data_IF_012621162335
#
_entry.id   IF_012621162335
#
_cell.length_a   1.000
_cell.length_b   1.000
_cell.length_c   1.000
_cell.angle_alpha   90.00
_cell.angle_beta   90.00
_cell.angle_gamma   90.00
#
_symmetry.space_group_name_H-M   'P 1'
#
loop_
_entity.id
_entity.type
_entity.pdbx_description
1 polymer ?
#
# COMPACT_ATOMS: atom_id res chain seq x y z
N UNK A 1 31.77 61.74 66.79
CA UNK A 1 32.22 60.04 65.85
C UNK A 1 30.08 59.90 66.11
N UNK A 2 29.78 60.16 64.57
CA UNK A 2 28.31 60.16 64.39
C UNK A 2 28.05 59.00 63.01
N UNK A 3 27.63 57.70 63.53
CA UNK A 3 28.19 56.55 62.67
C UNK A 3 26.76 56.71 61.77
N UNK A 4 26.52 56.71 60.74
CA UNK A 4 25.14 57.27 59.80
C UNK A 4 24.99 55.01 59.28
N UNK A 5 23.77 54.83 59.88
CA UNK A 5 23.52 53.51 59.25
C UNK A 5 22.47 53.43 58.19
N UNK A 6 23.20 53.12 56.86
CA UNK A 6 22.01 53.24 55.46
C UNK A 6 21.05 51.90 55.48
N UNK A 7 19.85 51.99 55.12
CA UNK A 7 18.88 51.10 55.34
C UNK A 7 18.64 50.87 53.64
N UNK A 8 19.32 49.81 53.25
CA UNK A 8 19.23 49.10 51.86
C UNK A 8 17.95 48.81 51.72
N UNK A 9 16.77 49.38 50.99
CA UNK A 9 15.46 48.98 50.71
C UNK A 9 15.52 48.10 49.26
N UNK A 10 15.23 46.47 49.89
CA UNK A 10 15.14 45.90 48.63
C UNK A 10 13.87 45.28 47.87
N UNK A 11 13.75 46.60 46.56
CA UNK A 11 12.51 46.01 46.61
C UNK A 11 12.16 44.82 45.42
N UNK A 12 11.57 43.56 46.04
CA UNK A 12 11.37 43.04 45.08
C UNK A 12 10.28 42.61 44.12
N UNK A 13 10.53 42.59 43.22
CA UNK A 13 9.68 42.82 41.96
C UNK A 13 9.46 41.17 41.72
N UNK A 14 7.96 41.04 42.15
CA UNK A 14 7.48 39.88 41.50
C UNK A 14 7.27 39.51 40.18
N UNK A 15 7.37 39.23 39.59
CA UNK A 15 7.17 38.71 37.59
C UNK A 15 6.56 37.68 38.38
N UNK A 16 4.95 37.57 38.16
CA UNK A 16 4.00 37.08 37.92
C UNK A 16 3.67 36.35 36.58
N UNK A 17 4.17 35.38 36.37
CA UNK A 17 4.90 34.25 34.90
C UNK A 17 3.54 34.13 34.33
N UNK A 18 2.61 34.98 33.78
CA UNK A 18 1.17 34.66 33.16
C UNK A 18 1.10 32.80 32.13
N UNK A 19 1.40 31.92 32.96
CA UNK A 19 1.52 30.77 32.23
C UNK A 19 0.51 30.55 31.62
N UNK A 20 0.47 30.69 30.22
CA UNK A 20 -0.46 30.38 29.24
C UNK A 20 -0.61 29.03 28.42
N UNK A 21 -1.02 28.47 29.30
CA UNK A 21 -1.27 26.78 29.19
C UNK A 21 -1.61 26.75 27.90
N UNK A 22 -0.91 26.58 26.66
CA UNK A 22 -1.11 26.02 25.54
C UNK A 22 -1.72 24.51 26.24
N UNK A 23 -2.97 24.37 25.85
CA UNK A 23 -3.61 23.10 25.46
C UNK A 23 -3.19 22.41 23.82
N UNK A 24 -2.01 22.35 24.08
CA UNK A 24 -1.67 21.11 22.80
C UNK A 24 -2.47 20.09 23.17
N UNK A 25 -3.63 19.44 22.37
CA UNK A 25 -3.40 18.35 22.40
C UNK A 25 -2.74 17.64 21.55
N UNK A 26 -2.26 16.77 22.83
CA UNK A 26 -1.28 15.58 22.15
C UNK A 26 -2.40 14.70 21.72
N UNK A 27 -2.27 14.85 20.42
CA UNK A 27 -2.92 13.60 19.60
C UNK A 27 -1.31 13.01 19.03
N UNK A 28 -1.52 11.70 19.51
CA UNK A 28 -0.20 10.99 19.26
C UNK A 28 -0.56 10.58 17.82
N UNK A 29 0.53 10.61 17.49
CA UNK A 29 0.00 10.22 15.74
C UNK A 29 -0.92 8.45 15.30
N UNK A 30 -1.68 8.84 14.60
CA UNK A 30 -3.19 7.95 14.37
C UNK A 30 -2.26 6.40 14.69
N UNK A 31 -3.22 5.59 15.37
CA UNK A 31 -2.90 4.22 15.60
C UNK A 31 -2.91 3.46 14.13
N UNK A 32 -1.49 2.88 13.85
CA UNK A 32 -1.35 2.18 12.49
C UNK A 32 -2.12 1.31 12.29
N UNK A 33 -2.77 1.38 10.96
CA UNK A 33 -3.96 0.35 10.03
C UNK A 33 -3.67 -0.80 10.73
N UNK A 34 -4.73 -1.68 11.38
CA UNK A 34 -4.66 -2.82 11.80
C UNK A 34 -5.12 -3.69 11.13
N UNK A 35 -4.48 -4.85 10.41
CA UNK A 35 -4.83 -6.30 9.36
C UNK A 35 -5.90 -6.39 9.97
N UNK A 36 -7.19 -6.65 8.99
CA UNK A 36 -8.52 -7.03 9.13
C UNK A 36 -8.92 -8.63 8.62
N UNK A 37 -8.00 -9.47 9.09
CA UNK A 37 -8.35 -10.55 8.79
C UNK A 37 -9.70 -10.75 9.65
N UNK A 38 -10.58 -11.31 9.20
CA UNK A 38 -11.88 -12.10 9.74
C UNK A 38 -13.07 -10.84 9.52
N UNK A 39 -12.42 -10.11 8.96
CA UNK A 39 -13.36 -8.60 8.77
C UNK A 39 -14.00 -8.66 7.47
N UNK A 40 -14.40 -9.68 6.74
CA UNK A 40 -14.66 -9.66 5.12
C UNK A 40 -13.26 -9.90 4.75
N UNK A 41 -12.04 -10.20 5.44
CA UNK A 41 -11.09 -11.10 4.89
C UNK A 41 -11.61 -12.65 5.32
N UNK A 42 -11.95 -13.51 4.13
CA UNK A 42 -12.84 -14.72 4.85
C UNK A 42 -11.71 -15.61 3.79
N UNK A 43 -10.38 -15.75 3.41
CA UNK A 43 -9.97 -17.01 2.64
C UNK A 43 -8.53 -17.24 4.14
N UNK A 44 -8.70 -18.44 4.16
CA UNK A 44 -7.29 -18.48 5.64
C UNK A 44 -6.17 -18.20 4.79
N UNK A 45 -5.38 -17.85 6.36
CA UNK A 45 -4.26 -17.29 5.99
C UNK A 45 -3.33 -16.13 5.69
N UNK A 46 -4.71 -15.50 4.99
CA UNK A 46 -4.80 -14.05 4.91
C UNK A 46 -5.02 -12.92 5.53
N UNK A 47 -4.17 -11.93 5.86
CA UNK A 47 -4.55 -10.86 5.93
C UNK A 47 -5.22 -9.37 5.22
N UNK A 48 -5.51 -8.30 5.44
CA UNK A 48 -5.79 -7.47 4.46
C UNK A 48 -5.36 -6.03 5.65
N UNK A 49 -5.10 -4.89 4.98
CA UNK A 49 -4.86 -3.50 5.30
C UNK A 49 -5.42 -2.15 4.03
N UNK A 50 -6.27 -1.79 4.86
CA UNK A 50 -6.56 -0.54 4.31
C UNK A 50 -5.58 0.56 4.38
N UNK A 51 -5.58 1.09 3.61
CA UNK A 51 -4.78 2.25 3.26
C UNK A 51 -4.78 3.90 4.00
N UNK A 52 -6.15 4.00 4.45
CA UNK A 52 -6.30 4.83 5.24
C UNK A 52 -6.54 4.40 6.61
N UNK A 53 -6.44 4.78 8.07
CA UNK A 53 -6.41 4.32 9.11
C UNK A 53 -8.42 4.55 9.57
N UNK A 54 -8.99 5.56 8.72
CA UNK A 54 -10.31 6.10 9.12
C UNK A 54 -11.69 5.22 8.33
N UNK A 55 -10.76 4.39 7.12
CA UNK A 55 -11.54 3.92 6.53
C UNK A 55 -12.24 2.80 7.10
N UNK A 56 -13.33 2.22 6.80
CA UNK A 56 -13.92 0.92 7.31
C UNK A 56 -13.93 -0.18 6.60
N UNK A 57 -14.38 -0.86 6.84
CA UNK A 57 -14.54 -2.68 6.11
C UNK A 57 -15.62 -2.48 5.47
N UNK A 58 -16.49 -1.73 5.39
CA UNK A 58 -18.14 -1.76 4.76
C UNK A 58 -17.92 -1.95 3.15
N UNK A 59 -18.68 -2.86 2.71
CA UNK A 59 -18.83 -3.20 1.60
C UNK A 59 -17.27 -3.68 1.38
N UNK A 60 -16.53 -4.51 2.28
CA UNK A 60 -15.32 -5.81 2.10
C UNK A 60 -15.72 -7.03 1.63
N UNK A 61 -15.38 -7.29 0.76
CA UNK A 61 -15.02 -8.79 0.60
C UNK A 61 -14.01 -9.50 -0.09
N UNK A 62 -13.35 -10.58 0.44
CA UNK A 62 -12.38 -10.91 0.02
C UNK A 62 -12.44 -12.48 0.21
N UNK A 63 -12.92 -13.50 -0.79
CA UNK A 63 -13.33 -14.74 -0.12
C UNK A 63 -12.84 -15.68 -2.04
N UNK A 64 -12.27 -17.35 -1.49
CA UNK A 64 -12.43 -18.07 -2.86
C UNK A 64 -13.56 -17.63 -3.06
N UNK A 65 -13.37 -18.01 -4.62
CA UNK A 65 -14.43 -17.80 -5.77
C UNK A 65 -13.74 -18.80 -7.30
N UNK A 66 -15.00 -19.49 -7.75
CA UNK A 66 -14.88 -20.02 -9.06
C UNK A 66 -13.12 -20.74 -9.38
N UNK A 67 -12.94 -21.27 -8.03
CA UNK A 67 -11.57 -21.47 -8.22
C UNK A 67 -9.97 -20.91 -7.84
N UNK A 68 -10.49 -19.59 -7.62
CA UNK A 68 -9.69 -18.34 -7.20
C UNK A 68 -9.99 -17.89 -6.39
N UNK A 69 -9.33 -16.11 -6.35
CA UNK A 69 -9.91 -15.27 -5.35
C UNK A 69 -10.91 -14.19 -6.32
N UNK A 70 -12.21 -13.59 -4.98
CA UNK A 70 -12.25 -12.43 -5.65
C UNK A 70 -12.58 -11.28 -4.50
N UNK A 71 -12.46 -10.13 -4.70
CA UNK A 71 -12.63 -9.30 -4.02
C UNK A 71 -13.80 -8.16 -4.45
N UNK A 72 -14.22 -8.00 -3.25
CA UNK A 72 -14.88 -6.53 -3.32
C UNK A 72 -14.85 -5.47 -2.57
N UNK A 73 -14.22 -4.60 -3.19
CA UNK A 73 -13.26 -3.35 -2.10
C UNK A 73 -14.08 -2.18 -1.45
N UNK A 74 -14.58 -1.98 -0.54
CA UNK A 74 -14.86 -0.24 -0.48
C UNK A 74 -13.38 0.67 -0.14
N UNK A 75 -12.93 0.30 0.36
CA UNK A 75 -11.59 1.16 0.76
C UNK A 75 -10.27 0.78 -0.59
N UNK A 76 -9.25 0.98 -0.27
CA UNK A 76 -8.03 0.98 -1.02
C UNK A 76 -7.30 -0.37 -0.23
N UNK A 77 -7.10 -1.42 -0.69
CA UNK A 77 -6.55 -2.20 0.19
C UNK A 77 -5.42 -3.24 -0.28
N UNK A 78 -4.34 -3.46 0.62
CA UNK A 78 -3.24 -4.26 0.07
C UNK A 78 -4.25 -6.20 0.63
N UNK A 79 -3.90 -7.26 0.14
CA UNK A 79 -4.08 -8.26 0.89
C UNK A 79 -2.95 -9.33 0.53
N UNK A 80 -2.24 -10.29 1.59
CA UNK A 80 -1.42 -10.65 1.71
C UNK A 80 -1.55 -12.14 2.69
N UNK A 81 -0.77 -13.15 2.11
CA UNK A 81 -0.99 -13.96 2.76
C UNK A 81 0.53 -14.08 3.54
N UNK A 82 1.27 -14.01 4.84
CA UNK A 82 2.51 -13.94 5.65
C UNK A 82 3.29 -15.36 5.07
N UNK A 83 2.66 -15.97 4.66
CA UNK A 83 3.56 -17.40 4.04
C UNK A 83 4.04 -16.97 2.93
N UNK A 84 3.10 -16.61 1.91
CA UNK A 84 3.42 -16.22 0.27
C UNK A 84 5.03 -14.67 0.51
N UNK A 85 6.16 -15.83 0.80
CA UNK A 85 7.47 -14.69 0.56
C UNK A 85 8.72 -15.08 -0.75
N UNK A 86 8.75 -14.20 -1.22
CA UNK A 86 9.93 -14.58 -2.34
C UNK A 86 11.14 -13.81 -2.21
N UNK A 87 12.27 -14.15 -2.22
CA UNK A 87 13.63 -13.85 -2.63
C UNK A 87 14.69 -14.19 -3.70
N UNK A 88 15.51 -13.47 -3.68
CA UNK A 88 16.54 -14.03 -5.05
C UNK A 88 15.60 -13.48 -6.56
N UNK A 89 15.81 -14.42 -7.05
CA UNK A 89 15.36 -14.94 -8.47
C UNK A 89 13.94 -15.65 -8.61
N UNK A 90 12.91 -14.60 -9.02
CA UNK A 90 11.36 -14.73 -8.79
C UNK A 90 10.46 -14.61 -9.91
N UNK A 91 9.32 -15.00 -9.88
CA UNK A 91 8.24 -14.28 -11.15
C UNK A 91 7.05 -14.80 -9.93
N UNK A 92 6.45 -13.34 -9.76
CA UNK A 92 5.24 -13.11 -8.86
C UNK A 92 4.19 -12.80 -10.11
N UNK A 93 2.69 -13.51 -10.62
CA UNK A 93 2.04 -13.50 -11.22
C UNK A 93 0.63 -13.40 -10.57
N UNK A 94 -0.87 -13.24 -11.18
CA UNK A 94 -2.56 -12.87 -10.94
C UNK A 94 -2.85 -12.61 -12.81
N UNK A 95 -3.65 -13.21 -12.52
CA UNK A 95 -4.95 -12.73 -13.78
C UNK A 95 -5.63 -12.12 -13.27
N UNK A 96 -6.17 -11.21 -13.39
CA UNK A 96 -7.46 -9.85 -12.37
C UNK A 96 -8.17 -9.63 -13.90
N UNK A 97 -9.77 -10.09 -13.68
CA UNK A 97 -11.10 -10.16 -14.27
C UNK A 97 -12.18 -8.99 -13.73
N UNK A 98 -12.21 -7.63 -14.31
CA UNK A 98 -13.01 -6.78 -13.65
C UNK A 98 -14.54 -7.69 -14.22
N UNK A 99 -15.65 -7.46 -12.88
CA UNK A 99 -15.98 -8.08 -12.99
C UNK A 99 -17.34 -7.66 -13.31
N UNK A 100 -17.09 -5.58 -13.42
CA UNK A 100 -17.97 -4.85 -13.58
C UNK A 100 -17.43 -3.83 -13.74
N UNK A 101 -18.00 -2.49 -14.80
CA UNK A 101 -17.69 -1.34 -14.74
C UNK A 101 -17.21 -0.48 -13.51
N UNK A 102 -16.06 -0.07 -13.36
CA UNK A 102 -15.89 0.94 -12.26
C UNK A 102 -16.67 1.84 -12.50
N UNK A 103 -16.97 2.78 -11.35
CA UNK A 103 -17.84 4.57 -11.50
C UNK A 103 -16.43 5.38 -11.29
N UNK A 104 -15.70 5.08 -11.24
CA UNK A 104 -15.01 5.84 -11.83
C UNK A 104 -13.41 5.34 -12.03
N UNK A 105 -12.28 5.93 -12.07
CA UNK A 105 -10.98 5.25 -12.49
C UNK A 105 -9.93 4.57 -11.49
N UNK A 106 -10.03 3.54 -11.27
CA UNK A 106 -9.76 2.56 -10.23
C UNK A 106 -8.65 2.19 -10.63
N UNK A 107 -7.69 1.40 -9.83
CA UNK A 107 -6.70 0.45 -10.11
C UNK A 107 -6.40 -0.98 -9.34
N UNK A 108 -5.64 -1.67 -9.83
CA UNK A 108 -5.48 -2.85 -8.76
C UNK A 108 -4.30 -3.49 -9.44
N UNK A 109 -3.26 -4.72 -8.38
CA UNK A 109 -2.23 -5.47 -9.20
C UNK A 109 -1.50 -6.15 -8.06
N UNK A 110 0.00 -6.39 -8.22
CA UNK A 110 0.37 -7.43 -6.95
C UNK A 110 1.24 -5.86 -6.24
N UNK A 111 2.16 -6.13 -5.22
CA UNK A 111 3.11 -5.95 -4.66
C UNK A 111 4.15 -6.82 -4.19
N UNK A 112 5.24 -6.81 -4.61
CA UNK A 112 6.44 -7.56 -3.91
C UNK A 112 7.14 -6.83 -2.69
N UNK A 113 8.15 -7.31 -2.11
CA UNK A 113 9.37 -7.13 -1.32
C UNK A 113 8.38 -6.22 0.28
N UNK A 114 7.68 -7.42 0.54
CA UNK A 114 6.37 -6.64 2.02
C UNK A 114 7.17 -7.41 3.23
N UNK A 115 7.64 -5.75 4.03
CA UNK A 115 8.12 -5.79 5.47
C UNK A 115 7.07 -5.22 6.29
N UNK A 116 6.76 -5.52 7.34
CA UNK A 116 6.25 -4.63 8.64
C UNK A 116 4.54 -4.51 8.05
N UNK A 117 4.11 -5.40 7.16
CA UNK A 117 2.82 -4.66 6.60
C UNK A 117 1.18 -4.58 7.40
N UNK A 118 1.46 -4.79 8.37
CA UNK A 118 0.29 -4.97 9.61
C UNK A 118 0.71 -3.72 10.46
N UNK A 119 1.86 -2.73 10.63
CA UNK A 119 2.84 -1.90 11.13
C UNK A 119 2.60 -0.30 10.66
N UNK A 120 2.96 0.89 11.40
CA UNK A 120 3.58 2.08 10.54
C UNK A 120 4.58 1.99 9.75
N UNK A 121 5.41 1.25 10.24
CA UNK A 121 6.68 0.89 8.94
C UNK A 121 6.85 -0.07 7.83
N UNK A 122 5.53 -0.24 7.49
CA UNK A 122 5.21 -0.76 5.95
C UNK A 122 5.91 -0.49 5.12
N UNK A 123 6.68 -1.70 4.23
CA UNK A 123 7.53 -1.31 3.21
C UNK A 123 6.92 -2.15 1.99
N UNK A 124 6.40 -2.20 0.70
CA UNK A 124 6.37 -2.81 -0.45
C UNK A 124 6.26 -1.98 -2.02
N UNK A 125 6.96 -3.00 -2.66
CA UNK A 125 6.84 -2.28 -4.02
C UNK A 125 5.44 -2.94 -5.06
N UNK A 126 4.90 -2.03 -5.51
CA UNK A 126 3.51 -2.19 -6.24
C UNK A 126 3.49 -2.01 -7.65
N UNK A 127 3.15 -2.66 -8.33
CA UNK A 127 2.44 -1.96 -9.89
C UNK A 127 1.05 -2.92 -9.95
N UNK A 128 0.54 -1.56 -10.45
CA UNK A 128 -0.85 -1.20 -10.70
C UNK A 128 -1.08 -1.05 -11.95
N UNK A 129 -2.51 -1.67 -12.56
CA UNK A 129 -3.06 -0.87 -14.06
C UNK A 129 -4.42 -0.40 -13.67
N UNK A 130 -5.00 0.40 -14.50
CA UNK A 130 -6.02 0.60 -14.60
C UNK A 130 -7.26 0.04 -15.80
N UNK A 131 -8.26 0.56 -15.16
CA UNK A 131 -9.31 0.24 -16.33
C UNK A 131 -9.02 0.90 -18.06
N UNK A 132 -8.23 1.89 -18.02
CA UNK A 132 -8.39 2.94 -18.99
C UNK A 132 -6.78 2.46 -19.81
N UNK A 133 -6.38 1.71 -19.52
CA UNK A 133 -4.83 1.42 -20.13
C UNK A 133 -3.61 1.66 -19.64
N UNK A 134 -3.89 2.33 -18.23
CA UNK A 134 -2.60 2.60 -17.86
C UNK A 134 -1.57 2.52 -16.79
N UNK A 135 -0.61 1.96 -16.91
CA UNK A 135 0.13 0.86 -15.10
C UNK A 135 1.25 2.56 -14.50
N UNK A 136 1.27 1.73 -12.93
CA UNK A 136 1.88 2.42 -12.38
C UNK A 136 2.93 1.78 -11.52
N UNK A 137 4.20 2.16 -11.30
CA UNK A 137 4.96 1.21 -10.37
C UNK A 137 5.44 2.34 -9.28
N UNK A 138 5.17 2.21 -8.07
CA UNK A 138 5.42 3.03 -6.66
C UNK A 138 5.88 1.87 -5.76
N UNK A 139 6.56 2.87 -4.85
CA UNK A 139 7.20 2.33 -3.76
C UNK A 139 6.04 2.68 -2.34
N UNK A 140 5.91 2.00 -1.52
CA UNK A 140 5.12 2.69 0.28
C UNK A 140 6.48 2.11 1.20
N UNK A 141 6.79 3.54 1.69
CA UNK A 141 7.76 2.95 2.89
C UNK A 141 6.75 4.00 4.25
N UNK A 142 6.38 3.07 4.96
CA UNK A 142 5.26 4.16 6.33
C UNK A 142 3.93 4.77 5.50
N UNK A 143 3.83 6.00 5.96
CA UNK A 143 2.79 7.03 5.28
C UNK A 143 3.17 7.36 3.75
N UNK A 144 4.67 7.36 3.34
CA UNK A 144 4.86 7.68 2.06
C UNK A 144 4.89 6.57 1.05
N UNK A 145 4.63 7.60 -0.51
CA UNK A 145 4.73 6.91 -1.54
C UNK A 145 5.65 7.69 -2.47
N UNK A 146 6.51 6.78 -3.46
CA UNK A 146 7.38 7.23 -4.33
C UNK A 146 7.11 6.59 -5.88
N UNK A 147 7.06 7.24 -6.66
CA UNK A 147 6.98 7.08 -7.99
C UNK A 147 8.14 6.19 -8.28
N UNK A 148 8.64 5.01 -9.26
CA UNK A 148 9.64 4.24 -9.15
C UNK A 148 10.11 4.70 -10.85
N UNK A 149 8.72 4.77 -11.86
CA UNK A 149 8.84 5.19 -13.19
C UNK A 149 8.05 6.38 -13.80
N UNK A 150 7.99 7.34 -13.08
CA UNK A 150 7.40 8.54 -13.61
C UNK A 150 5.70 8.45 -13.06
N UNK A 151 4.97 8.90 -13.44
CA UNK A 151 3.41 8.50 -13.41
C UNK A 151 2.70 7.77 -14.07
N UNK A 152 1.45 7.99 -14.18
CA UNK A 152 0.67 7.14 -14.83
C UNK A 152 1.01 7.18 -16.17
N UNK A 153 1.28 6.00 -17.02
CA UNK A 153 1.48 6.33 -18.21
C UNK A 153 0.80 4.75 -19.28
N UNK A 154 0.21 4.92 -20.71
CA UNK A 154 -0.14 4.35 -21.34
C UNK A 154 0.40 3.29 -21.93
N UNK A 155 0.05 1.74 -21.63
CA UNK A 155 0.74 0.81 -22.83
C UNK A 155 -0.15 0.07 -23.57
N UNK A 156 0.09 -0.17 -24.42
CA UNK A 156 -1.19 -0.73 -25.24
C UNK A 156 -1.12 -2.41 -25.09
N UNK A 157 -0.41 -2.97 -24.06
CA UNK A 157 -0.13 -4.49 -23.37
C UNK A 157 -1.57 -4.45 -22.54
N UNK A 158 -1.95 -3.54 -22.24
CA UNK A 158 -3.04 -3.55 -20.95
C UNK A 158 -4.60 -3.08 -21.83
N UNK A 159 -4.89 -4.69 -21.95
CA UNK A 159 -6.29 -4.61 -22.70
C UNK A 159 -7.56 -3.65 -21.73
N UNK A 160 -7.90 -2.59 -22.04
CA UNK A 160 -8.61 -1.50 -22.06
C UNK A 160 -10.04 -2.14 -21.59
N UNK A 161 -11.18 -1.87 -20.60
CA UNK A 161 -12.29 -1.69 -20.38
C UNK A 161 -13.17 -1.95 -21.95
N UNK A 162 -13.88 -3.21 -21.67
CA UNK A 162 -14.64 -3.45 -22.90
C UNK A 162 -15.89 -3.97 -22.87
N UNK A 163 -17.28 -3.55 -22.90
CA UNK A 163 -18.85 -4.17 -22.31
C UNK A 163 -18.65 -4.26 -20.88
N UNK A 164 -18.04 -3.46 -20.27
CA UNK A 164 -18.19 -3.15 -18.49
C UNK A 164 -16.99 -4.61 -17.97
N UNK A 165 -15.99 -5.08 -18.61
CA UNK A 165 -15.66 -6.15 -18.33
C UNK A 165 -14.05 -5.78 -18.60
N UNK A 166 -13.28 -6.15 -17.80
CA UNK A 166 -11.69 -6.27 -17.95
C UNK A 166 -11.01 -7.79 -18.00
N UNK A 167 -9.95 -7.92 -18.69
CA UNK A 167 -9.03 -9.46 -18.34
C UNK A 167 -7.85 -8.54 -18.56
N UNK A 168 -6.68 -9.10 -17.68
CA UNK A 168 -5.37 -8.44 -17.69
C UNK A 168 -4.19 -9.92 -16.81
N UNK A 169 -3.32 -10.08 -16.96
CA UNK A 169 -2.42 -11.20 -16.46
C UNK A 169 -1.35 -10.11 -16.35
N UNK A 170 -1.12 -9.96 -14.70
CA UNK A 170 0.39 -9.18 -14.34
C UNK A 170 1.08 -10.13 -13.65
N UNK A 171 2.46 -9.85 -13.90
CA UNK A 171 3.87 -10.43 -13.61
C UNK A 171 4.54 -9.30 -13.16
N UNK A 172 5.75 -9.49 -12.35
CA UNK A 172 6.63 -9.23 -11.64
C UNK A 172 7.52 -10.32 -11.24
N UNK A 173 8.73 -9.66 -12.30
CA UNK A 173 10.01 -10.77 -12.60
C UNK A 173 10.97 -10.10 -12.09
N UNK A 174 11.62 -11.29 -11.06
CA UNK A 174 12.97 -10.30 -10.34
C UNK A 174 13.74 -11.19 -10.95
N UNK A 175 14.75 -11.29 -12.08
CA UNK A 175 16.12 -12.11 -12.62
C UNK A 175 17.48 -10.95 -12.86
N UNK A 176 18.44 -11.55 -12.89
CA UNK A 176 19.38 -11.08 -12.78
C UNK A 176 20.01 -9.66 -12.61
N UNK A 177 19.62 -9.24 -11.72
CA UNK A 177 19.51 -7.86 -10.91
C UNK A 177 19.03 -6.85 -11.52
N UNK A 178 17.80 -7.06 -12.13
CA UNK A 178 16.47 -6.80 -13.06
C UNK A 178 15.40 -7.05 -12.17
N UNK A 179 13.91 -5.98 -12.05
CA UNK A 179 12.70 -6.02 -12.30
C UNK A 179 11.97 -5.47 -13.81
N UNK A 180 11.61 -7.04 -14.11
CA UNK A 180 10.63 -6.68 -14.95
C UNK A 180 8.98 -6.37 -14.69
N UNK A 181 8.47 -5.62 -15.34
CA UNK A 181 6.97 -5.34 -15.24
C UNK A 181 6.04 -5.76 -16.04
N UNK A 182 5.02 -6.40 -16.39
CA UNK A 182 4.62 -7.41 -17.64
C UNK A 182 3.15 -7.74 -17.45
N UNK A 183 2.73 -7.04 -18.56
CA UNK A 183 0.71 -6.98 -19.04
C UNK A 183 1.16 -8.17 -20.35
N UNK A 184 -0.22 -9.54 -19.52
CA UNK A 184 -0.16 -10.29 -21.08
C UNK A 184 0.88 -10.65 -21.86
N UNK A 185 1.99 -10.76 -21.15
CA UNK A 185 3.61 -11.17 -21.48
C UNK A 185 4.36 -10.83 -22.04
N UNK A 186 3.82 -9.17 -21.97
CA UNK A 186 4.66 -8.04 -22.70
C UNK A 186 5.12 -6.86 -21.80
N UNK A 187 6.67 -6.92 -21.49
CA UNK A 187 7.13 -6.19 -20.87
C UNK A 187 6.78 -4.60 -20.89
N UNK A 188 6.24 -3.89 -19.91
CA UNK A 188 5.95 -2.73 -19.67
C UNK A 188 6.80 -1.65 -19.41
N UNK A 189 7.99 -2.34 -18.36
CA UNK A 189 8.90 -1.28 -17.52
C UNK A 189 9.81 -2.49 -17.41
N UNK A 190 11.18 -2.09 -17.34
CA UNK A 190 12.14 -2.84 -16.64
C UNK A 190 12.53 -1.56 -15.69
N UNK A 191 13.41 -2.21 -14.81
CA UNK A 191 14.42 -1.40 -14.13
C UNK A 191 15.23 -2.24 -13.01
N UNK A 192 16.73 -1.68 -12.67
CA UNK A 192 17.48 -2.47 -11.60
C UNK A 192 16.67 -2.71 -10.56
N UNK A 193 17.17 -3.87 -10.00
CA UNK A 193 16.52 -4.94 -8.54
C UNK A 193 16.55 -3.63 -7.33
N UNK A 194 17.79 -2.80 -7.28
CA UNK A 194 18.11 -1.65 -6.58
C UNK A 194 16.73 -0.49 -6.78
N UNK A 195 16.27 -0.57 -7.75
CA UNK A 195 15.10 0.69 -7.73
C UNK A 195 13.73 -0.01 -6.52
N UNK A 196 13.62 -0.79 -6.51
CA UNK A 196 12.22 -1.55 -5.95
C UNK A 196 13.08 -2.42 -4.39
N UNK A 197 11.79 -2.84 -3.71
CA UNK A 197 12.17 -3.58 -2.63
C UNK A 197 11.63 -5.07 -3.27
N UNK A 198 12.47 -5.82 -3.45
CA UNK A 198 12.64 -7.24 -4.12
C UNK A 198 12.21 -8.52 -2.97
N UNK A 199 12.59 -8.57 -1.75
CA UNK A 199 12.53 -9.83 -1.24
C UNK A 199 11.63 -9.31 0.17
N UNK A 200 10.72 -10.39 0.36
CA UNK A 200 9.91 -10.27 1.34
C UNK A 200 8.32 -10.76 0.82
N UNK A 201 7.55 -10.32 2.17
CA UNK A 201 6.21 -11.05 1.48
C UNK A 201 5.46 -9.92 0.15
N UNK A 202 4.64 -11.00 -0.86
CA UNK A 202 3.99 -10.85 -2.02
C UNK A 202 2.78 -10.95 -1.55
N UNK A 203 1.67 -9.92 -2.61
CA UNK A 203 0.49 -10.18 -2.23
C UNK A 203 -0.08 -8.93 -3.30
N UNK A 204 -1.62 -8.66 -3.02
CA UNK A 204 -2.52 -7.71 -4.04
C UNK A 204 -2.41 -6.46 -3.71
N UNK A 205 -2.83 -5.62 -4.23
CA UNK A 205 -2.95 -4.47 -4.46
C UNK A 205 -4.52 -4.09 -4.76
N UNK A 206 -5.53 -3.74 -4.55
CA UNK A 206 -7.19 -3.44 -4.91
C UNK A 206 -7.24 -2.28 -4.77
N UNK A 207 -7.86 -0.97 -5.52
CA UNK A 207 -8.06 -0.28 -5.41
C UNK A 207 -9.87 -0.35 -5.10
N UNK A 208 -10.20 1.17 -4.66
CA UNK A 208 -11.40 1.24 -4.09
C UNK A 208 -12.65 0.85 -5.10
N UNK A 209 -14.09 0.61 -4.53
CA UNK A 209 -14.84 0.38 -5.28
C UNK A 209 -15.02 -0.95 -6.70
N UNK A 210 -13.86 -1.67 -6.31
CA UNK A 210 -13.68 -2.52 -7.34
C UNK A 210 -14.28 -4.15 -6.99
N UNK A 211 -14.63 -4.83 -8.18
CA UNK A 211 -15.02 -6.02 -7.70
C UNK A 211 -14.10 -6.86 -8.61
N UNK A 212 -13.56 -7.80 -8.37
CA UNK A 212 -12.41 -8.19 -9.65
C UNK A 212 -12.16 -9.69 -8.84
N UNK A 213 -12.46 -10.44 -9.95
CA UNK A 213 -11.78 -11.99 -9.56
C UNK A 213 -10.09 -12.00 -10.10
N UNK A 214 -9.77 -13.00 -9.28
CA UNK A 214 -8.34 -13.05 -9.39
C UNK A 214 -7.73 -14.53 -9.16
N UNK A 215 -7.30 -15.05 -10.56
CA UNK A 215 -6.77 -15.86 -10.81
C UNK A 215 -5.44 -16.60 -10.82
N UNK A 216 -4.71 -17.85 -10.30
CA UNK A 216 -3.60 -18.53 -10.64
C UNK A 216 -2.61 -16.97 -10.24
N UNK A 217 -2.96 -16.61 -9.05
CA UNK A 217 -1.85 -16.19 -7.93
C UNK A 217 -0.97 -16.81 -7.64
N UNK A 218 0.04 -16.29 -7.68
CA UNK A 218 1.70 -17.65 -6.93
C UNK A 218 3.20 -16.95 -7.44
N UNK A 219 3.44 -17.32 -6.62
CA UNK A 219 5.43 -17.57 -7.11
C UNK A 219 5.64 -18.40 -7.77
N UNK A 220 6.35 -18.07 -8.61
CA UNK A 220 7.30 -19.25 -9.40
C UNK A 220 8.80 -18.65 -9.37
N UNK A 221 9.56 -19.86 -8.55
CA UNK A 221 11.01 -19.42 -8.87
C UNK A 221 11.66 -19.56 -10.05
N UNK A 222 13.15 -18.53 -10.04
CA UNK A 222 13.48 -19.13 -11.51
C UNK A 222 14.94 -19.48 -11.35
N UNK A 223 15.09 -20.50 -12.06
CA UNK A 223 16.58 -21.01 -12.24
C UNK A 223 17.73 -20.09 -12.32
#
# INVERSE_FOLDING_TARGET
MQKWLATVVILTLAFVAIGHAQRGGRGGPPPPPRPIAGNGVEVPGWWGRMDDVKETNKGLKFAPANGGLHATTGPNIIFWDPQQTAMGNYTVKATFSLTKQPSHEVSYGLFIGGENLDGDKQKYSYFLIRENGQFLIKKRNGSGTSNVAGDWAPNPAIAAIAGGTQKNELSIQVASGRVSFMVNGKEVASHPATAVDTNGVVGLRIGHGLDVQIDGFGIEAQK
#
